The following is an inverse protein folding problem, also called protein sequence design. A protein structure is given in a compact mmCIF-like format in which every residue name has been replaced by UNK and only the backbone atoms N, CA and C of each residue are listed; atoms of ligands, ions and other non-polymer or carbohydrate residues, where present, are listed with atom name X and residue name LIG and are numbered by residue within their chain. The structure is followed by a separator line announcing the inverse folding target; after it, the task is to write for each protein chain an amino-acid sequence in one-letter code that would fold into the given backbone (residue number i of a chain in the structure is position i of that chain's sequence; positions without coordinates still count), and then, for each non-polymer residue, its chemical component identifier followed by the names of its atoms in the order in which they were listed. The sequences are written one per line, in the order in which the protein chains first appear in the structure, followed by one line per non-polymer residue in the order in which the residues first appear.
data_IF_223337236021
#
_entry.id   IF_223337236021
#
_cell.length_a   1.000
_cell.length_b   1.000
_cell.length_c   1.000
_cell.angle_alpha   90.00
_cell.angle_beta   90.00
_cell.angle_gamma   90.00
#
_symmetry.space_group_name_H-M   'P 1'
#
loop_
_entity.id
_entity.type
_entity.pdbx_description
1 polymer ?
#
# COMPACT_ATOMS: atom_id res chain seq x y z
N UNK A 1 25.03 -25.32 6.45
CA UNK A 1 23.62 -24.44 6.37
C UNK A 1 23.06 -23.84 7.34
N UNK A 2 23.64 -23.82 8.25
CA UNK A 2 23.48 -23.25 9.34
C UNK A 2 23.57 -21.45 9.64
N UNK A 3 24.46 -20.92 9.43
CA UNK A 3 25.50 -19.43 8.85
C UNK A 3 24.39 -18.21 8.39
N UNK A 4 22.88 -18.84 8.02
CA UNK A 4 22.27 -17.97 6.60
C UNK A 4 21.39 -18.15 6.66
N UNK A 5 20.67 -18.26 8.19
CA UNK A 5 18.97 -18.88 8.50
C UNK A 5 18.53 -17.17 9.19
N UNK A 6 19.48 -16.47 9.59
CA UNK A 6 18.91 -15.60 10.34
C UNK A 6 19.18 -14.27 9.59
N UNK A 7 19.95 -14.25 8.69
CA UNK A 7 20.35 -12.75 7.84
C UNK A 7 19.29 -11.99 7.68
N UNK A 8 18.70 -10.76 7.39
CA UNK A 8 17.81 -9.97 7.30
C UNK A 8 18.03 -9.81 5.54
N UNK A 9 16.66 -9.69 5.01
CA UNK A 9 16.74 -9.69 3.74
C UNK A 9 17.83 -8.59 3.04
N UNK A 10 18.26 -7.41 3.73
CA UNK A 10 19.24 -6.47 3.75
C UNK A 10 20.61 -7.19 3.28
N UNK A 11 20.97 -7.69 4.91
CA UNK A 11 22.08 -8.88 5.06
C UNK A 11 22.26 -9.74 4.03
N UNK A 12 20.68 -10.58 3.32
CA UNK A 12 21.62 -11.61 2.89
C UNK A 12 21.80 -11.03 1.61
N UNK A 13 21.57 -9.73 0.86
CA UNK A 13 21.56 -9.38 -0.15
C UNK A 13 22.74 -8.50 -0.02
N UNK A 14 23.18 -8.13 0.53
CA UNK A 14 24.65 -7.38 0.80
C UNK A 14 25.78 -8.69 0.45
N UNK A 15 25.80 -10.39 1.00
CA UNK A 15 26.25 -10.99 0.83
C UNK A 15 26.59 -11.59 -0.21
N UNK A 16 25.27 -11.66 -1.34
CA UNK A 16 25.02 -11.80 -2.63
C UNK A 16 26.00 -10.71 -3.76
N UNK A 17 26.10 -9.77 -3.21
CA UNK A 17 26.68 -8.48 -3.55
C UNK A 17 28.37 -8.53 -3.86
N UNK A 18 28.24 -9.23 -2.43
CA UNK A 18 29.73 -8.60 -2.83
C UNK A 18 30.60 -10.42 -3.30
N UNK A 19 29.52 -11.65 -2.98
CA UNK A 19 29.96 -12.77 -3.52
C UNK A 19 30.18 -12.96 -5.00
N UNK A 20 29.52 -12.25 -5.81
CA UNK A 20 29.24 -12.05 -7.05
C UNK A 20 29.41 -10.92 -7.44
N UNK A 21 30.45 -9.60 -7.41
CA UNK A 21 30.97 -8.71 -7.71
C UNK A 21 29.89 -7.45 -8.56
N UNK A 22 28.34 -8.02 -7.74
CA UNK A 22 27.36 -7.08 -8.67
C UNK A 22 27.70 -5.91 -9.36
N UNK A 23 27.60 -4.77 -8.24
CA UNK A 23 28.43 -3.54 -8.78
C UNK A 23 29.08 -3.42 -9.82
N UNK A 24 30.35 -3.75 -10.07
CA UNK A 24 31.02 -3.63 -10.75
C UNK A 24 31.00 -4.62 -11.91
N UNK A 25 30.13 -5.50 -11.75
CA UNK A 25 29.77 -6.01 -13.63
C UNK A 25 28.30 -5.31 -13.84
N UNK A 26 27.61 -4.95 -13.03
CA UNK A 26 26.76 -3.96 -13.79
C UNK A 26 27.13 -2.57 -14.14
N UNK A 27 28.42 -2.34 -13.87
CA UNK A 27 29.07 -0.95 -13.94
C UNK A 27 29.53 -1.19 -15.72
N UNK A 28 30.11 -2.40 -15.37
CA UNK A 28 30.97 -2.84 -16.94
C UNK A 28 29.78 -3.21 -18.04
N UNK A 29 29.21 -4.28 -17.37
CA UNK A 29 27.69 -5.00 -18.86
C UNK A 29 26.28 -4.15 -18.83
N UNK A 30 26.12 -3.15 -17.55
CA UNK A 30 24.71 -2.84 -17.59
C UNK A 30 23.82 -3.16 -16.69
N UNK A 31 24.13 -4.92 -16.75
CA UNK A 31 23.26 -5.24 -15.63
C UNK A 31 23.92 -6.97 -15.44
N UNK A 32 22.81 -7.01 -14.59
CA UNK A 32 23.55 -8.78 -13.67
C UNK A 32 23.03 -9.66 -13.57
N UNK A 33 22.74 -10.88 -14.17
CA UNK A 33 21.87 -11.70 -13.88
C UNK A 33 21.94 -12.88 -12.91
N UNK A 34 20.97 -13.37 -12.18
CA UNK A 34 21.54 -13.97 -10.88
C UNK A 34 20.22 -15.11 -10.99
N UNK A 35 20.65 -16.47 -10.96
CA UNK A 35 19.65 -17.22 -10.92
C UNK A 35 18.76 -17.66 -9.33
N UNK A 36 17.92 -17.89 -9.08
CA UNK A 36 17.08 -18.60 -8.01
C UNK A 36 17.83 -19.25 -7.46
N UNK A 37 18.90 -20.42 -7.92
CA UNK A 37 19.15 -21.22 -7.25
C UNK A 37 20.66 -20.77 -7.01
N UNK A 38 20.83 -19.83 -7.06
CA UNK A 38 22.30 -19.00 -6.19
C UNK A 38 21.63 -17.96 -5.25
N UNK A 39 20.48 -17.47 -5.32
CA UNK A 39 19.82 -17.06 -3.93
C UNK A 39 19.37 -17.94 -3.10
N UNK A 40 18.90 -18.86 -3.50
CA UNK A 40 18.48 -19.84 -2.57
C UNK A 40 19.61 -20.62 -1.44
N UNK A 41 20.75 -20.71 -1.91
CA UNK A 41 22.22 -20.89 -1.18
C UNK A 41 21.91 -19.92 0.29
N UNK A 42 21.28 -19.29 -0.03
CA UNK A 42 21.62 -17.94 1.48
C UNK A 42 19.97 -17.91 1.90
N UNK A 43 18.85 -17.43 1.25
CA UNK A 43 17.94 -17.06 1.64
C UNK A 43 16.48 -17.73 0.73
N UNK A 44 15.66 -17.54 0.80
CA UNK A 44 14.20 -18.38 -0.22
C UNK A 44 14.31 -17.05 -1.26
N UNK A 45 14.14 -17.53 -2.67
CA UNK A 45 13.87 -16.27 -3.83
C UNK A 45 13.06 -16.27 -3.73
N UNK A 46 11.88 -15.97 -3.51
CA UNK A 46 10.38 -15.34 -3.62
C UNK A 46 10.42 -14.29 -3.00
N UNK A 47 10.92 -14.71 -1.65
CA UNK A 47 11.01 -13.43 -0.30
C UNK A 47 12.20 -12.39 -1.05
N UNK A 48 12.98 -12.92 -1.36
CA UNK A 48 14.25 -12.16 -1.91
C UNK A 48 14.29 -10.93 -2.95
N UNK A 49 13.05 -11.46 -3.75
CA UNK A 49 12.73 -10.75 -5.07
C UNK A 49 11.32 -10.23 -4.93
N UNK A 50 10.63 -9.86 -3.68
CA UNK A 50 9.49 -9.62 -3.87
C UNK A 50 9.39 -8.29 -3.52
N UNK A 51 9.87 -7.62 -4.17
CA UNK A 51 9.67 -5.69 -3.92
C UNK A 51 9.09 -5.22 -4.97
N UNK A 52 7.24 -5.16 -4.30
CA UNK A 52 6.44 -4.85 -5.23
C UNK A 52 5.90 -2.84 -4.98
N UNK A 53 6.90 -2.57 -3.94
CA UNK A 53 7.44 -1.19 -4.03
C UNK A 53 8.48 -0.73 -3.67
N UNK A 54 8.93 0.38 -3.85
CA UNK A 54 10.58 0.80 -3.57
C UNK A 54 11.09 0.88 -2.62
N UNK A 55 10.17 1.12 -1.27
CA UNK A 55 10.05 1.20 -0.14
C UNK A 55 10.68 -0.08 0.44
N UNK A 56 10.17 -1.33 -0.04
CA UNK A 56 10.90 -2.46 -0.09
C UNK A 56 12.01 -2.97 -0.46
N UNK A 57 12.66 -2.10 -1.26
CA UNK A 57 13.83 -2.39 -1.85
C UNK A 57 14.99 -2.34 -0.53
N UNK A 58 15.82 -3.60 -0.71
CA UNK A 58 17.35 -3.80 0.44
C UNK A 58 18.10 -2.58 0.18
N UNK A 59 18.81 -1.78 1.36
CA UNK A 59 19.55 -0.64 1.03
C UNK A 59 20.73 -0.42 0.04
N UNK A 60 21.04 -1.61 -0.15
CA UNK A 60 22.18 -1.46 -0.99
C UNK A 60 21.46 -1.76 -2.53
N UNK A 61 19.96 -1.98 -2.68
CA UNK A 61 19.33 -1.87 -4.53
C UNK A 61 19.44 -0.15 -4.35
N UNK A 62 18.82 0.50 -3.00
CA UNK A 62 17.85 2.12 -3.21
C UNK A 62 19.11 3.03 -2.90
N UNK A 63 20.30 2.54 -2.20
CA UNK A 63 21.31 3.55 -2.24
C UNK A 63 21.98 3.68 -3.76
N UNK A 64 22.27 2.54 -4.77
CA UNK A 64 22.82 1.99 -5.93
C UNK A 64 21.67 2.16 -6.97
N UNK A 65 20.43 3.07 -6.83
CA UNK A 65 19.07 3.03 -7.61
C UNK A 65 19.36 1.80 -8.57
N UNK A 66 19.50 0.80 -7.88
CA UNK A 66 18.85 -0.58 -8.38
C UNK A 66 17.21 -1.01 -8.43
N UNK A 67 16.78 -1.80 -9.22
CA UNK A 67 15.69 -3.04 -9.24
C UNK A 67 16.00 -4.02 -9.64
N UNK A 68 15.60 -5.31 -9.39
CA UNK A 68 15.19 -6.64 -9.78
C UNK A 68 14.14 -7.07 -10.38
N UNK A 69 14.33 -7.84 -11.82
CA UNK A 69 13.33 -7.92 -12.51
C UNK A 69 12.98 -9.83 -12.80
N UNK A 70 12.41 -10.54 -12.95
CA UNK A 70 12.10 -11.91 -12.98
C UNK A 70 12.11 -11.74 -14.52
N UNK A 71 13.36 -12.79 -15.44
CA UNK A 71 13.43 -12.62 -16.53
C UNK A 71 12.75 -14.18 -16.81
N UNK A 72 12.89 -14.97 -16.02
CA UNK A 72 12.55 -16.82 -15.79
C UNK A 72 12.01 -17.10 -14.62
N UNK A 73 11.51 -18.34 -14.75
CA UNK A 73 10.98 -19.08 -13.81
C UNK A 73 12.23 -18.81 -12.53
N UNK A 74 13.29 -18.94 -12.82
CA UNK A 74 14.21 -19.26 -11.87
C UNK A 74 15.56 -18.49 -12.09
N UNK A 75 15.12 -16.94 -12.53
CA UNK A 75 16.34 -16.08 -12.78
C UNK A 75 16.12 -14.99 -13.10
N UNK A 76 16.45 -13.87 -12.32
CA UNK A 76 16.28 -12.73 -12.42
C UNK A 76 18.14 -11.87 -12.77
N UNK A 77 17.20 -10.38 -13.17
CA UNK A 77 18.27 -9.67 -13.57
C UNK A 77 18.18 -8.07 -13.12
N UNK A 78 19.31 -8.03 -12.39
CA UNK A 78 19.27 -6.86 -11.65
C UNK A 78 20.27 -5.51 -12.54
N UNK A 79 19.88 -4.29 -12.50
CA UNK A 79 20.10 -3.18 -13.16
C UNK A 79 19.54 -1.74 -12.24
N UNK A 80 20.34 -0.62 -13.15
CA UNK A 80 19.35 0.84 -12.56
C UNK A 80 18.60 1.26 -13.46
N UNK A 81 17.15 -0.03 -13.23
CA UNK A 81 16.21 -0.19 -14.10
C UNK A 81 14.84 1.01 -13.14
N UNK A 82 14.36 1.97 -14.19
CA UNK A 82 13.37 2.43 -13.79
C UNK A 82 11.58 1.60 -14.06
N UNK A 83 11.62 0.47 -12.72
CA UNK A 83 10.87 -0.13 -12.95
C UNK A 83 9.28 -0.35 -12.05
N UNK A 84 9.40 0.92 -11.23
CA UNK A 84 8.56 0.99 -10.66
C UNK A 84 7.75 2.33 -11.09
N UNK A 85 6.03 2.59 -10.99
CA UNK A 85 5.40 3.52 -11.11
C UNK A 85 4.79 4.29 -9.83
N UNK A 86 5.09 5.30 -9.74
CA UNK A 86 4.38 6.13 -8.52
C UNK A 86 2.66 6.45 -8.77
N UNK A 87 2.22 5.90 -8.04
CA UNK A 87 0.53 6.35 -7.70
C UNK A 87 0.29 7.67 -7.40
N UNK A 88 -0.10 8.17 -8.85
CA UNK A 88 -0.86 9.70 -8.53
C UNK A 88 -1.77 9.58 -7.69
N UNK A 89 -1.56 10.05 -6.33
CA UNK A 89 -2.75 10.59 -5.59
C UNK A 89 -3.65 10.90 -5.77
N UNK A 90 -5.48 9.90 -5.61
CA UNK A 90 -6.43 10.96 -6.32
C UNK A 90 -6.69 11.72 -5.36
N UNK A 91 -6.97 13.27 -6.10
CA UNK A 91 -7.00 14.24 -5.13
C UNK A 91 -8.26 14.15 -4.47
N UNK A 92 -7.67 15.00 -3.37
CA UNK A 92 -8.95 14.47 -2.42
C UNK A 92 -10.51 15.13 -3.09
N UNK A 93 -10.69 16.11 -3.53
CA UNK A 93 -11.97 16.40 -3.94
C UNK A 93 -12.52 15.51 -5.45
N UNK A 94 -11.80 14.60 -5.82
CA UNK A 94 -12.46 13.15 -6.34
C UNK A 94 -13.74 12.48 -6.03
N UNK A 95 -14.63 12.50 -6.13
CA UNK A 95 -16.01 12.33 -5.85
C UNK A 95 -16.34 10.63 -6.03
N UNK A 96 -16.59 10.10 -4.96
CA UNK A 96 -16.88 8.55 -5.05
C UNK A 96 -18.35 8.74 -5.09
N UNK A 97 -18.05 8.02 -5.81
CA UNK A 97 -19.70 7.50 -6.53
C UNK A 97 -19.87 5.96 -5.97
N UNK A 98 -21.37 6.02 -5.47
CA UNK A 98 -22.37 5.16 -4.43
C UNK A 98 -22.38 4.10 -5.49
N UNK A 99 -22.60 2.53 -5.01
CA UNK A 99 -23.30 1.80 -5.49
C UNK A 99 -23.56 0.62 -4.86
N UNK A 100 -24.24 0.14 -4.95
CA UNK A 100 -25.70 -1.16 -4.44
C UNK A 100 -25.11 -2.26 -4.41
N UNK A 101 -24.70 -3.13 -3.64
CA UNK A 101 -24.19 -4.48 -3.82
C UNK A 101 -26.16 -5.38 -3.84
N UNK A 102 -26.49 -5.43 -4.16
CA UNK A 102 -28.32 -6.46 -4.91
C UNK A 102 -28.60 -6.94 -3.45
N UNK A 103 -29.77 -6.85 -2.62
CA UNK A 103 -29.93 -7.37 -1.24
C UNK A 103 -30.50 -9.03 -1.89
N UNK A 104 -30.06 -10.10 -3.15
CA UNK A 104 -30.16 -11.22 -3.01
C UNK A 104 -28.55 -11.77 -3.07
N UNK A 105 -27.54 -11.05 -3.14
CA UNK A 105 -26.60 -11.28 -2.83
C UNK A 105 -26.08 -11.73 -1.29
N UNK A 106 -26.01 -12.88 -0.14
CA UNK A 106 -25.91 -12.71 0.66
C UNK A 106 -24.58 -13.60 1.39
N UNK A 107 -23.66 -13.73 0.45
CA UNK A 107 -22.68 -14.40 0.39
C UNK A 107 -21.77 -13.65 0.72
N UNK A 108 -21.41 -11.96 0.55
CA UNK A 108 -20.50 -10.98 0.20
C UNK A 108 -20.96 -10.23 1.72
N UNK A 109 -20.00 -10.18 2.87
CA UNK A 109 -20.26 -9.60 3.84
C UNK A 109 -19.07 -8.23 4.27
N UNK A 110 -19.86 -7.33 3.87
CA UNK A 110 -19.54 -5.62 3.73
C UNK A 110 -18.54 -5.03 4.43
N UNK A 111 -18.96 -5.52 5.97
CA UNK A 111 -18.40 -5.47 7.22
C UNK A 111 -17.05 -6.45 7.08
N UNK A 112 -16.73 -7.34 6.32
CA UNK A 112 -15.39 -8.43 6.66
C UNK A 112 -14.36 -8.61 4.94
N UNK A 113 -14.47 -7.49 4.34
CA UNK A 113 -13.91 -7.85 3.28
C UNK A 113 -12.08 -7.66 3.23
N UNK A 114 -12.18 -8.73 3.97
CA UNK A 114 -10.34 -9.49 4.24
C UNK A 114 -9.52 -10.08 3.01
N UNK A 115 -10.09 -10.30 1.87
CA UNK A 115 -9.10 -10.87 0.88
C UNK A 115 -9.50 -9.45 -0.40
N UNK A 116 -8.15 -9.55 -1.65
CA UNK A 116 -8.32 -8.53 -2.52
C UNK A 116 -9.61 -9.71 -3.71
N UNK A 117 -9.54 -10.82 -3.87
CA UNK A 117 -10.54 -11.90 -4.66
C UNK A 117 -11.80 -11.46 -4.02
N UNK A 118 -12.09 -10.99 -2.68
CA UNK A 118 -13.38 -10.59 -2.08
C UNK A 118 -13.91 -9.26 -2.16
N UNK A 119 -12.84 -8.21 -2.43
CA UNK A 119 -12.90 -7.03 -2.57
C UNK A 119 -13.44 -7.11 -4.08
N UNK A 120 -12.40 -7.98 -4.79
CA UNK A 120 -13.31 -8.02 -6.59
C UNK A 120 -14.10 -8.24 -6.58
N UNK A 121 -14.70 -9.68 -6.08
CA UNK A 121 -15.77 -10.21 -5.70
C UNK A 121 -17.20 -9.41 -5.41
N UNK A 122 -17.31 -8.16 -4.80
CA UNK A 122 -18.03 -7.57 -4.31
C UNK A 122 -17.81 -5.91 -5.35
N UNK A 123 -17.10 -5.88 -5.59
CA UNK A 123 -16.74 -4.34 -7.10
C UNK A 123 -17.43 -5.55 -8.55
N UNK A 124 -17.82 -6.35 -8.53
CA UNK A 124 -18.19 -7.26 -9.74
C UNK A 124 -19.61 -7.14 -9.35
N UNK A 125 -19.97 -7.99 -8.27
CA UNK A 125 -21.60 -7.53 -7.63
C UNK A 125 -22.52 -6.96 -8.11
N UNK A 126 -21.64 -5.74 -7.02
CA UNK A 126 -22.36 -4.09 -6.92
C UNK A 126 -22.12 -3.45 -8.46
N UNK A 127 -21.91 -4.08 -9.49
CA UNK A 127 -21.47 -2.85 -10.59
C UNK A 127 -20.62 -2.27 -11.15
N UNK A 128 -19.86 -2.38 -10.26
CA UNK A 128 -18.43 -1.16 -9.87
C UNK A 128 -17.75 -1.03 -11.04
N UNK A 129 -17.04 -2.60 -11.49
CA UNK A 129 -16.60 -3.11 -12.51
C UNK A 129 -16.91 -2.98 -13.60
N UNK A 130 -18.34 -3.20 -14.36
CA UNK A 130 -19.32 -2.80 -15.29
C UNK A 130 -19.23 -1.14 -15.30
N UNK A 131 -19.83 -0.74 -14.57
CA UNK A 131 -19.94 1.23 -14.61
C UNK A 131 -18.21 1.86 -14.84
N UNK A 132 -16.91 1.03 -14.08
CA UNK A 132 -15.77 1.38 -14.84
C UNK A 132 -15.19 1.08 -15.98
N UNK A 133 -15.48 0.02 -16.28
CA UNK A 133 -15.11 -0.38 -17.53
C UNK A 133 -16.20 0.27 -18.84
N UNK A 134 -17.17 0.63 -18.71
CA UNK A 134 -18.25 1.39 -18.93
C UNK A 134 -18.93 0.13 -20.43
N UNK A 135 -18.93 -1.08 -19.68
CA UNK A 135 -19.40 -2.52 -20.35
C UNK A 135 -20.71 -2.91 -19.80
N UNK A 136 -21.90 -2.79 -20.42
CA UNK A 136 -22.91 -3.14 -20.16
C UNK A 136 -22.99 -4.77 -19.56
N UNK A 137 -22.51 -5.69 -20.01
CA UNK A 137 -22.24 -7.21 -19.53
C UNK A 137 -20.55 -7.45 -19.59
N UNK A 138 -20.43 -7.88 -18.84
CA UNK A 138 -19.39 -8.54 -18.22
C UNK A 138 -18.99 -9.56 -17.58
N UNK A 139 -17.82 -10.77 -17.77
CA UNK A 139 -18.00 -12.29 -17.36
C UNK A 139 -16.41 -11.98 -16.93
N UNK A 140 -16.47 -12.69 -15.56
CA UNK A 140 -14.87 -13.00 -15.18
C UNK A 140 -14.31 -14.12 -16.03
N UNK A 141 -13.23 -14.27 -16.85
CA UNK A 141 -12.37 -14.98 -17.46
C UNK A 141 -11.06 -15.48 -17.34
N UNK A 142 -10.02 -14.29 -16.61
CA UNK A 142 -8.92 -14.56 -16.28
C UNK A 142 -8.31 -14.64 -14.96
N UNK A 143 -7.91 -15.58 -14.46
CA UNK A 143 -7.47 -15.24 -13.70
C UNK A 143 -6.27 -16.19 -12.69
N UNK A 144 -5.29 -16.03 -11.86
CA UNK A 144 -4.62 -16.85 -11.43
C UNK A 144 -3.02 -16.90 -11.84
N UNK A 145 -2.13 -17.87 -12.13
CA UNK A 145 -0.80 -17.76 -12.44
C UNK A 145 -0.72 -18.61 -14.12
N UNK A 146 -0.04 -17.77 -14.97
CA UNK A 146 0.55 -18.25 -16.19
C UNK A 146 2.01 -18.19 -16.30
N UNK A 147 2.39 -18.67 -17.72
CA UNK A 147 3.90 -18.61 -18.14
C UNK A 147 3.78 -17.10 -19.03
N UNK A 148 4.96 -15.96 -18.95
CA UNK A 148 4.22 -15.21 -19.60
C UNK A 148 4.84 -15.62 -21.56
N UNK A 149 5.69 -16.21 -21.93
CA UNK A 149 5.68 -16.40 -22.96
C UNK A 149 7.17 -15.84 -23.05
N UNK A 150 7.69 -15.86 -24.61
CA UNK A 150 8.76 -15.30 -24.85
C UNK A 150 8.27 -13.93 -25.54
N UNK A 151 9.32 -12.78 -24.90
CA UNK A 151 8.87 -11.53 -25.38
C UNK A 151 10.34 -10.56 -25.11
N UNK A 152 10.87 -9.84 -25.62
CA UNK A 152 11.45 -8.61 -25.10
C UNK A 152 10.98 -6.96 -24.96
N UNK A 153 11.30 -6.17 -24.31
CA UNK A 153 11.84 -4.60 -23.96
C UNK A 153 12.48 -4.08 -23.85
N UNK A 154 12.38 -2.73 -24.08
CA UNK A 154 13.15 -1.62 -23.78
C UNK A 154 13.20 -1.22 -22.14
N UNK A 155 13.89 -1.08 -21.09
CA UNK A 155 13.46 -0.03 -20.05
C UNK A 155 14.77 1.20 -19.73
N UNK A 156 13.80 1.88 -18.99
CA UNK A 156 15.12 3.57 -19.24
C UNK A 156 15.66 2.69 -17.83
N UNK A 157 16.63 3.49 -17.51
CA UNK A 157 17.56 3.34 -16.95
C UNK A 157 18.06 4.89 -15.96
N UNK A 158 17.84 4.65 -14.67
CA UNK A 158 18.25 5.63 -13.99
C UNK A 158 19.55 6.41 -14.25
N UNK A 159 19.50 7.67 -14.57
CA UNK A 159 20.40 8.48 -14.62
C UNK A 159 21.28 8.80 -13.87
N UNK A 160 21.13 9.02 -12.39
CA UNK A 160 21.24 9.63 -11.25
C UNK A 160 22.66 9.02 -11.04
N UNK A 161 24.02 9.62 -11.11
CA UNK A 161 25.06 9.32 -10.59
C UNK A 161 26.67 8.79 -11.29
N UNK A 162 25.89 8.38 -12.48
CA UNK A 162 26.93 7.06 -12.96
C UNK A 162 27.41 7.87 -14.60
N UNK A 163 27.84 7.47 -15.47
CA UNK A 163 28.17 7.70 -16.78
C UNK A 163 27.50 6.74 -17.25
N UNK A 164 26.53 6.62 -17.64
CA UNK A 164 25.40 5.75 -18.45
C UNK A 164 25.41 6.31 -19.83
N UNK A 165 26.38 5.74 -20.81
CA UNK A 165 26.00 6.08 -22.18
C UNK A 165 24.93 5.81 -23.07
N UNK A 166 23.79 4.73 -22.43
CA UNK A 166 22.64 4.52 -22.57
C UNK A 166 21.59 5.00 -21.98
N UNK A 167 20.48 5.45 -22.61
CA UNK A 167 19.29 5.83 -21.76
C UNK A 167 18.07 4.84 -21.60
N UNK A 168 18.43 3.40 -22.07
CA UNK A 168 17.75 2.26 -21.89
C UNK A 168 18.04 1.08 -21.88
N UNK A 169 18.21 -0.25 -21.37
CA UNK A 169 18.33 -1.24 -21.43
C UNK A 169 17.24 -2.25 -22.42
N UNK A 170 18.17 -3.49 -23.08
CA UNK A 170 16.97 -4.37 -23.50
C UNK A 170 16.61 -5.38 -22.80
N UNK A 171 15.45 -5.91 -22.25
CA UNK A 171 15.38 -7.18 -21.23
C UNK A 171 14.73 -7.97 -22.37
N UNK A 172 15.43 -9.67 -22.26
CA UNK A 172 14.60 -10.53 -22.40
C UNK A 172 13.68 -11.46 -21.47
N UNK A 173 12.45 -11.89 -21.80
CA UNK A 173 11.88 -12.53 -21.07
C UNK A 173 11.36 -14.03 -21.65
N UNK A 174 11.74 -15.02 -20.78
CA UNK A 174 11.38 -16.45 -21.00
C UNK A 174 10.98 -17.25 -19.96
N UNK A 175 9.37 -17.11 -20.63
CA UNK A 175 8.21 -18.04 -19.78
C UNK A 175 8.13 -17.45 -18.19
N UNK A 176 8.79 -15.99 -17.84
CA UNK A 176 8.42 -15.60 -16.64
C UNK A 176 7.65 -15.79 -15.79
N UNK A 177 7.22 -16.22 -14.48
CA UNK A 177 5.67 -16.24 -14.05
C UNK A 177 5.11 -15.00 -13.48
N UNK A 178 3.71 -15.18 -14.73
CA UNK A 178 2.59 -13.85 -14.07
C UNK A 178 2.09 -14.33 -13.33
N UNK A 179 1.33 -13.50 -12.91
CA UNK A 179 0.14 -13.82 -11.80
C UNK A 179 -1.29 -12.63 -12.15
N UNK A 180 -2.60 -13.01 -12.29
CA UNK A 180 -3.57 -12.31 -12.53
C UNK A 180 -4.32 -12.78 -11.80
N UNK A 181 -4.94 -11.16 -10.88
CA UNK A 181 -5.94 -11.51 -9.59
C UNK A 181 -7.57 -11.81 -10.10
N UNK A 182 -7.62 -10.72 -11.31
CA UNK A 182 -8.58 -11.22 -12.19
C UNK A 182 -9.05 -10.22 -13.46
N UNK A 183 -9.65 -10.64 -14.52
CA UNK A 183 -9.96 -10.42 -15.52
C UNK A 183 -11.48 -10.33 -15.89
N UNK A 184 -12.08 -9.21 -16.33
CA UNK A 184 -13.48 -9.34 -16.84
C UNK A 184 -13.59 -8.90 -18.43
N UNK A 185 -14.22 -9.88 -18.97
CA UNK A 185 -14.31 -9.53 -20.52
C UNK A 185 -15.79 -8.99 -20.40
N UNK A 186 -15.57 -8.00 -21.46
CA UNK A 186 -17.04 -7.66 -21.90
C UNK A 186 -17.04 -7.25 -23.73
N UNK A 187 -17.91 -6.86 -24.15
CA UNK A 187 -18.15 -7.27 -25.66
C UNK A 187 -17.28 -6.24 -26.25
N UNK A 188 -16.65 -5.39 -25.64
CA UNK A 188 -15.62 -4.06 -26.13
C UNK A 188 -14.25 -4.91 -25.89
N UNK A 189 -13.74 -5.46 -24.54
CA UNK A 189 -12.33 -5.71 -24.04
C UNK A 189 -12.28 -6.44 -23.00
N UNK A 190 -10.79 -7.02 -22.42
CA UNK A 190 -10.67 -7.36 -21.69
C UNK A 190 -9.89 -6.75 -20.87
N UNK A 191 -10.46 -6.31 -19.46
CA UNK A 191 -9.60 -6.03 -17.91
C UNK A 191 -9.20 -6.70 -17.41
N UNK A 192 -8.13 -6.60 -17.25
CA UNK A 192 -6.93 -7.28 -16.48
C UNK A 192 -6.34 -6.51 -15.31
N UNK A 193 -6.51 -7.01 -14.10
CA UNK A 193 -6.74 -5.97 -12.99
C UNK A 193 -5.67 -6.93 -12.05
N UNK A 194 -5.03 -6.09 -11.70
CA UNK A 194 -4.38 -6.40 -10.18
C UNK A 194 -4.32 -5.17 -9.14
N UNK A 195 -4.99 -6.47 -8.28
CA UNK A 195 -5.83 -6.24 -6.55
C UNK A 195 -4.70 -5.63 -5.55
N UNK A 196 -5.05 -4.79 -4.79
CA UNK A 196 -4.14 -4.73 -3.27
C UNK A 196 -5.21 -4.22 -2.50
N UNK A 197 -4.55 -4.65 -0.80
CA UNK A 197 -5.47 -4.22 0.13
C UNK A 197 -4.65 -3.34 0.51
N UNK A 198 -3.67 -3.32 0.63
CA UNK A 198 -2.31 -2.02 1.06
C UNK A 198 -2.42 -0.34 0.01
N UNK A 199 -2.29 0.25 1.20
CA UNK A 199 -2.05 1.76 1.03
C UNK A 199 -0.74 1.36 0.59
N UNK A 200 -0.15 2.01 -1.04
CA UNK A 200 1.21 2.18 -1.55
C UNK A 200 1.03 3.57 -2.31
N UNK A 201 2.29 4.19 -2.43
CA UNK A 201 3.03 5.35 -3.10
C UNK A 201 3.53 4.73 -4.40
N UNK A 202 3.40 3.69 -4.66
CA UNK A 202 3.74 3.01 -5.90
C UNK A 202 3.70 1.99 -6.14
N UNK A 203 3.71 1.26 -7.30
CA UNK A 203 3.64 -0.29 -8.12
C UNK A 203 4.64 -0.80 -8.74
N UNK A 204 5.03 -2.04 -8.50
CA UNK A 204 6.11 -2.22 -9.72
C UNK A 204 5.28 -2.74 -11.11
N UNK A 205 5.61 -2.08 -11.91
CA UNK A 205 5.11 -2.03 -13.47
C UNK A 205 4.47 -3.52 -14.04
N UNK A 206 5.75 -3.99 -13.65
CA UNK A 206 6.05 -5.75 -14.29
C UNK A 206 3.92 -6.32 -14.09
N UNK A 207 3.91 -6.05 -12.85
CA UNK A 207 2.27 -6.45 -12.41
C UNK A 207 1.32 -6.59 -13.51
N UNK A 208 1.48 -5.24 -14.01
CA UNK A 208 0.36 -4.38 -15.19
C UNK A 208 0.89 -5.44 -16.41
N UNK A 209 2.08 -4.75 -16.82
CA UNK A 209 3.05 -4.53 -18.20
C UNK A 209 3.00 -6.41 -18.44
N UNK A 210 3.10 -7.12 -17.72
CA UNK A 210 3.75 -8.54 -18.24
C UNK A 210 2.49 -9.22 -18.38
N UNK A 211 1.05 -9.13 -17.29
CA UNK A 211 0.10 -9.96 -18.48
C UNK A 211 -0.69 -8.85 -19.29
N UNK A 212 -0.59 -8.07 -19.55
CA UNK A 212 -0.59 -7.02 -20.66
C UNK A 212 -0.05 -7.58 -22.42
N UNK A 213 1.28 -8.05 -22.52
CA UNK A 213 2.16 -8.62 -23.44
C UNK A 213 1.39 -9.92 -23.67
N UNK A 214 0.89 -10.34 -22.46
CA UNK A 214 0.78 -11.90 -23.10
C UNK A 214 -0.85 -11.67 -23.45
N UNK A 215 -1.86 -10.80 -22.75
CA UNK A 215 -3.17 -11.31 -23.54
C UNK A 215 -3.26 -10.29 -25.01
N UNK A 216 -2.36 -8.96 -25.12
CA UNK A 216 -2.79 -8.70 -25.96
C UNK A 216 -1.63 -9.16 -27.52
N UNK A 217 -1.12 -10.53 -27.46
CA UNK A 217 -0.89 -11.08 -28.27
C UNK A 217 -2.11 -12.31 -28.50
N UNK A 218 -3.03 -12.72 -27.38
CA UNK A 218 -3.83 -13.80 -27.64
C UNK A 218 -5.15 -13.56 -28.04
N UNK A 219 -5.39 -12.27 -27.81
CA UNK A 219 -7.00 -11.80 -28.66
C UNK A 219 -6.73 -10.56 -29.38
N UNK A 220 -7.67 -10.61 -30.14
CA UNK A 220 -8.17 -8.93 -30.59
C UNK A 220 -8.75 -7.94 -30.25
N UNK A 221 -9.43 -8.11 -28.81
CA UNK A 221 -10.21 -6.98 -28.13
C UNK A 221 -8.95 -6.06 -27.63
N UNK A 222 -9.17 -4.73 -27.56
CA UNK A 222 -8.29 -4.46 -26.22
C UNK A 222 -8.24 -5.28 -25.14
N UNK A 223 -7.11 -5.02 -24.45
CA UNK A 223 -6.65 -5.31 -23.30
C UNK A 223 -6.74 -4.25 -22.76
N UNK A 224 -7.29 -4.03 -21.22
CA UNK A 224 -7.42 -2.90 -19.91
C UNK A 224 -6.40 -2.93 -19.02
N UNK A 225 -4.97 -2.17 -18.81
CA UNK A 225 -4.37 -2.83 -17.40
C UNK A 225 -5.21 -2.08 -16.67
N UNK A 226 -5.70 -2.56 -15.10
CA UNK A 226 -6.40 -1.67 -14.07
C UNK A 226 -5.49 -1.98 -12.58
N UNK A 227 -5.24 -0.90 -12.46
CA UNK A 227 -4.54 -1.47 -10.64
C UNK A 227 -5.74 -1.28 -10.05
N UNK A 228 -5.70 -2.16 -9.04
CA UNK A 228 -6.93 -1.74 -8.16
C UNK A 228 -6.37 -1.73 -6.98
N UNK A 229 -7.05 -0.62 -5.75
CA UNK A 229 -7.03 -0.58 -4.11
C UNK A 229 -8.22 -0.79 -3.49
N UNK A 230 -8.03 -1.51 -2.62
CA UNK A 230 -9.42 -1.45 -1.69
C UNK A 230 -8.67 -1.22 -0.46
N UNK A 231 -9.73 -0.40 0.45
CA UNK A 231 -9.06 0.24 1.63
C UNK A 231 -10.18 0.77 2.22
N UNK A 232 -10.66 0.72 3.57
CA UNK A 232 -11.35 1.26 4.31
C UNK A 232 -12.66 1.24 3.63
N UNK A 233 -13.40 0.41 3.10
CA UNK A 233 -14.64 0.65 2.46
C UNK A 233 -14.66 1.32 0.69
N UNK A 234 -13.54 1.86 0.58
CA UNK A 234 -13.12 2.64 -0.82
C UNK A 234 -12.40 1.71 -2.10
N UNK A 235 -13.06 1.44 -3.01
CA UNK A 235 -12.82 1.55 -4.21
C UNK A 235 -12.03 2.12 -5.26
N UNK A 236 -10.90 1.86 -5.17
CA UNK A 236 -10.39 3.20 -6.32
C UNK A 236 -9.76 1.73 -7.60
N UNK A 237 -10.09 2.68 -8.55
CA UNK A 237 -9.27 1.68 -9.77
C UNK A 237 -8.49 3.11 -10.39
N UNK A 238 -7.61 2.96 -11.25
CA UNK A 238 -6.68 3.13 -12.06
C UNK A 238 -6.62 2.69 -13.18
N UNK A 239 -6.50 2.96 -14.57
CA UNK A 239 -6.66 2.51 -15.69
C UNK A 239 -5.48 2.94 -16.57
N UNK A 240 -4.75 2.02 -16.60
CA UNK A 240 -3.26 2.58 -16.98
C UNK A 240 -3.08 1.93 -18.83
N UNK A 241 -2.81 2.92 -19.71
CA UNK A 241 -2.11 2.69 -20.98
C UNK A 241 -0.55 2.02 -21.48
N UNK A 242 -0.29 1.31 -21.90
CA UNK A 242 1.31 1.39 -22.29
C UNK A 242 1.27 2.06 -23.88
N UNK A 243 1.60 3.03 -23.82
CA UNK A 243 1.53 3.79 -25.65
C UNK A 243 2.84 3.07 -26.30
N UNK A 244 3.73 2.10 -25.79
CA UNK A 244 4.35 1.17 -26.98
C UNK A 244 4.44 0.04 -26.04
N UNK A 245 4.07 -1.29 -26.80
CA UNK A 245 4.12 -2.52 -26.80
C UNK A 245 5.80 -2.74 -26.73
N UNK A 246 6.66 -2.44 -26.59
CA UNK A 246 8.34 -2.58 -26.25
C UNK A 246 9.23 -1.74 -25.44
N UNK A 247 8.48 -0.37 -25.02
CA UNK A 247 9.00 -0.32 -24.03
C UNK A 247 8.16 -0.01 -22.66
N UNK A 248 8.80 -0.77 -21.75
CA UNK A 248 8.04 -0.93 -20.63
C UNK A 248 7.58 0.49 -19.72
N UNK A 249 8.57 1.60 -20.01
CA UNK A 249 7.92 3.07 -19.58
C UNK A 249 7.16 3.70 -20.03
N UNK A 250 6.09 3.30 -21.23
CA UNK A 250 5.29 3.96 -21.85
C UNK A 250 4.08 4.14 -21.41
N UNK A 251 4.47 3.56 -19.99
CA UNK A 251 2.79 3.23 -19.32
C UNK A 251 2.53 4.85 -18.69
N UNK A 252 1.01 5.18 -19.05
CA UNK A 252 0.57 6.48 -18.84
C UNK A 252 -1.04 6.05 -17.93
N UNK A 253 -1.02 6.98 -16.80
CA UNK A 253 -2.61 6.82 -16.10
C UNK A 253 -3.62 7.68 -16.87
N UNK A 254 -5.02 6.67 -17.59
CA UNK A 254 -5.73 7.61 -18.53
C UNK A 254 -7.00 7.84 -17.85
N UNK A 255 -7.18 7.28 -16.26
CA UNK A 255 -8.36 7.42 -16.03
C UNK A 255 -8.10 7.00 -14.45
N UNK A 256 -8.31 7.46 -13.07
CA UNK A 256 -9.05 7.30 -12.47
C UNK A 256 -10.41 7.24 -11.70
N UNK A 257 -10.81 6.42 -10.57
CA UNK A 257 -12.52 6.92 -10.01
C UNK A 257 -12.12 5.89 -8.73
N UNK A 258 -13.40 6.84 -7.76
CA UNK A 258 -13.17 5.94 -6.72
C UNK A 258 -14.55 6.02 -6.59
N UNK A 259 -15.22 4.35 -5.85
CA UNK A 259 -16.15 3.71 -5.53
C UNK A 259 -16.68 3.51 -4.20
N UNK A 260 -17.83 3.11 -3.77
CA UNK A 260 -18.27 2.99 -2.38
C UNK A 260 -19.09 2.26 -2.37
N UNK A 261 -19.64 1.20 -1.38
CA UNK A 261 -21.06 0.36 -1.33
C UNK A 261 -21.69 0.58 -0.26
N UNK A 262 -21.16 1.50 0.44
CA UNK A 262 -21.32 2.01 1.82
C UNK A 262 -21.89 3.14 1.86
N UNK A 263 -22.39 3.95 2.95
CA UNK A 263 -23.15 5.40 3.27
C UNK A 263 -21.47 6.15 3.83
N UNK A 264 -21.02 6.84 2.57
CA UNK A 264 -19.74 7.57 3.15
C UNK A 264 -20.59 9.31 3.91
N UNK A 265 -21.67 9.66 3.72
CA UNK A 265 -21.87 10.73 4.10
C UNK A 265 -21.96 11.19 5.70
N UNK A 266 -20.70 11.92 6.02
CA UNK A 266 -20.50 12.57 7.16
C UNK A 266 -20.66 14.12 7.05
N UNK A 267 -21.35 14.41 7.90
CA UNK A 267 -22.07 16.15 8.22
C UNK A 267 -20.86 16.76 8.93
N UNK A 268 -20.32 17.86 8.74
CA UNK A 268 -19.50 18.59 9.88
C UNK A 268 -19.96 18.64 11.49
N UNK A 269 -21.43 18.80 11.26
CA UNK A 269 -22.13 18.24 12.53
C UNK A 269 -22.23 16.65 13.96
N UNK A 270 -21.79 16.10 12.29
CA UNK A 270 -21.42 14.84 13.24
C UNK A 270 -19.82 14.75 14.22
N UNK A 271 -19.23 15.25 13.48
CA UNK A 271 -17.86 15.84 14.03
C UNK A 271 -18.05 16.77 15.14
N UNK A 272 -18.78 17.52 15.72
CA UNK A 272 -18.77 18.36 16.41
C UNK A 272 -19.88 17.81 17.82
N UNK A 273 -20.50 16.83 16.94
CA UNK A 273 -21.25 16.06 18.33
C UNK A 273 -20.10 15.10 19.16
N UNK A 274 -19.60 14.12 18.08
CA UNK A 274 -18.03 13.61 18.98
C UNK A 274 -17.62 14.01 19.80
N UNK A 275 -16.70 15.53 19.05
CA UNK A 275 -16.24 16.16 20.00
C UNK A 275 -16.81 16.08 21.37
N UNK A 276 -17.81 16.59 21.82
CA UNK A 276 -18.88 17.07 22.33
C UNK A 276 -18.42 15.91 23.75
N UNK A 277 -19.27 14.92 22.93
CA UNK A 277 -19.55 13.30 23.75
C UNK A 277 -18.65 12.35 24.14
N UNK A 278 -17.07 13.10 23.31
CA UNK A 278 -16.07 12.07 23.84
C UNK A 278 -15.47 12.53 24.96
N UNK A 279 -15.50 11.50 25.82
CA UNK A 279 -14.68 11.82 27.16
C UNK A 279 -13.34 11.67 27.52
N UNK A 280 -12.89 12.48 27.46
CA UNK A 280 -11.27 12.87 27.95
C UNK A 280 -10.46 11.30 28.54
N UNK A 281 -9.46 11.42 27.69
CA UNK A 281 -8.83 9.95 28.90
C UNK A 281 -8.01 10.84 30.18
N UNK A 282 -8.01 10.16 31.42
CA UNK A 282 -7.42 10.94 32.27
C UNK A 282 -5.55 10.98 32.40
N UNK A 283 -5.49 9.76 31.70
CA UNK A 283 -3.43 9.57 31.52
C UNK A 283 -3.68 9.12 29.91
N UNK A 284 -2.26 9.80 29.48
CA UNK A 284 -1.86 8.99 28.11
C UNK A 284 -0.99 7.46 28.08
N UNK A 285 -1.81 6.74 27.44
CA UNK A 285 -1.12 5.52 27.13
C UNK A 285 0.49 5.49 27.31
N UNK A 286 0.54 4.38 28.50
CA UNK A 286 2.62 4.29 28.02
C UNK A 286 2.83 3.67 26.61
N UNK A 287 2.46 4.09 25.98
CA UNK A 287 2.57 3.99 24.64
C UNK A 287 3.40 4.93 23.60
N UNK A 288 4.94 5.08 22.70
CA UNK A 288 4.94 6.26 21.66
C UNK A 288 3.89 7.13 21.69
N UNK A 289 3.86 8.45 21.68
CA UNK A 289 3.05 9.36 21.05
C UNK A 289 3.42 9.21 19.52
N UNK A 290 1.81 9.23 18.41
CA UNK A 290 2.26 8.68 17.38
C UNK A 290 3.25 9.84 16.62
N UNK A 291 3.58 8.86 15.61
CA UNK A 291 4.90 9.42 14.45
C UNK A 291 3.92 8.79 13.08
N UNK A 292 2.97 9.16 12.57
CA UNK A 292 2.41 8.21 12.02
C UNK A 292 1.33 9.37 10.97
N UNK A 293 2.08 10.13 10.35
CA UNK A 293 1.23 11.69 9.40
C UNK A 293 -0.46 10.85 8.81
N UNK A 294 -0.29 9.78 8.25
CA UNK A 294 -1.20 9.32 7.34
C UNK A 294 -1.95 8.49 7.69
N UNK A 295 -3.32 9.06 8.70
CA UNK A 295 -4.42 8.04 9.41
C UNK A 295 -4.88 6.88 8.95
N UNK A 296 -5.45 7.04 7.41
CA UNK A 296 -5.46 5.77 6.54
C UNK A 296 -4.78 4.47 6.38
N UNK A 297 -3.56 4.84 6.91
CA UNK A 297 -2.13 3.75 7.22
C UNK A 297 -2.62 3.27 8.48
N UNK A 298 -2.52 3.52 9.53
CA UNK A 298 -2.90 3.01 10.85
C UNK A 298 -4.67 2.18 10.29
N UNK A 299 -5.91 2.68 9.85
CA UNK A 299 -6.27 1.90 9.32
C UNK A 299 -6.40 0.60 8.65
N UNK A 300 -5.36 1.18 7.87
CA UNK A 300 -4.97 -0.19 6.86
C UNK A 300 -4.06 -1.30 7.60
N UNK A 301 -3.14 -0.77 8.83
CA UNK A 301 -2.60 -1.85 9.61
C UNK A 301 -3.80 -3.06 10.80
N UNK A 302 -4.57 -2.18 11.41
CA UNK A 302 -5.86 -2.91 11.36
C UNK A 302 -6.68 -3.53 10.25
N UNK A 303 -6.78 -3.65 9.44
CA UNK A 303 -7.11 -4.06 8.33
C UNK A 303 -6.45 -5.38 7.64
N UNK A 304 -5.39 -5.35 8.14
CA UNK A 304 -4.38 -6.51 7.40
C UNK A 304 -3.87 -7.19 9.07
N UNK A 305 -4.28 -6.87 10.11
CA UNK A 305 -4.70 -7.44 11.08
C UNK A 305 -5.54 -8.32 11.64
N UNK A 306 -6.76 -7.74 11.35
CA UNK A 306 -7.90 -8.83 10.79
C UNK A 306 -7.91 -9.98 10.38
N UNK A 307 -7.28 -10.35 9.40
CA UNK A 307 -7.13 -11.60 9.21
C UNK A 307 -6.20 -12.43 9.61
N UNK A 308 -5.25 -12.24 10.16
CA UNK A 308 -3.98 -13.01 10.79
C UNK A 308 -3.20 -11.96 11.75
N UNK A 309 -2.61 -12.76 12.88
CA UNK A 309 -1.10 -12.19 13.35
C UNK A 309 -0.38 -12.18 12.55
N UNK A 310 0.85 -10.97 12.42
CA UNK A 310 1.91 -10.42 11.74
C UNK A 310 3.16 -9.66 12.64
N UNK A 311 4.00 -10.33 12.28
CA UNK A 311 5.40 -10.27 12.67
C UNK A 311 5.87 -8.69 11.85
N UNK A 312 6.56 -8.29 12.79
CA UNK A 312 7.03 -7.10 12.49
C UNK A 312 7.62 -7.56 10.29
N UNK A 313 8.87 -8.45 10.48
CA UNK A 313 9.21 -8.52 9.08
C UNK A 313 8.26 -9.01 8.04
N UNK A 314 6.70 -9.55 8.09
CA UNK A 314 5.29 -10.05 7.55
C UNK A 314 5.38 -8.34 6.96
N UNK A 315 4.80 -7.50 8.28
CA UNK A 315 4.68 -6.16 8.01
C UNK A 315 5.03 -5.22 6.83
N UNK A 316 6.38 -5.46 7.07
CA UNK A 316 7.88 -4.96 6.24
C UNK A 316 7.78 -5.54 4.68
N UNK A 317 7.54 -6.65 4.60
CA UNK A 317 7.58 -7.54 2.90
C UNK A 317 6.40 -7.75 2.36
N UNK A 318 5.81 -8.07 2.98
CA UNK A 318 4.19 -8.08 1.99
C UNK A 318 3.62 -6.81 1.65
N UNK A 319 3.49 -6.12 2.79
CA UNK A 319 2.82 -4.46 2.51
C UNK A 319 3.52 -3.25 1.82
N UNK A 320 3.31 -2.02 1.80
CA UNK A 320 4.27 -0.84 1.15
C UNK A 320 4.87 -0.11 2.47
N UNK A 321 4.92 -0.99 3.10
CA UNK A 321 5.65 -0.57 4.88
C UNK A 321 7.46 -0.59 4.59
N UNK A 322 8.43 0.61 4.94
CA UNK A 322 9.47 0.45 5.39
C UNK A 322 9.71 0.09 7.29
N UNK A 323 10.53 -0.50 7.17
CA UNK A 323 10.74 -1.27 8.82
C UNK A 323 10.74 0.27 9.56
N UNK A 324 10.95 1.09 9.45
CA UNK A 324 11.00 2.40 10.37
C UNK A 324 8.78 2.41 10.08
N UNK A 325 8.24 3.46 9.28
CA UNK A 325 7.04 2.85 9.38
C UNK A 325 6.16 2.06 9.85
N UNK A 326 6.92 0.67 9.48
CA UNK A 326 5.91 -0.70 10.23
C UNK A 326 5.47 -0.24 11.87
N UNK A 327 6.77 0.11 12.26
CA UNK A 327 7.04 0.05 13.42
C UNK A 327 6.38 1.92 14.35
N UNK A 328 6.23 2.93 13.84
CA UNK A 328 5.47 3.91 13.91
C UNK A 328 3.71 3.73 13.53
N UNK A 329 3.12 3.03 12.42
CA UNK A 329 2.06 2.89 12.47
C UNK A 329 1.50 1.70 12.94
N UNK A 330 2.40 0.98 13.79
CA UNK A 330 1.82 -0.16 14.67
C UNK A 330 1.54 0.18 15.79
N UNK A 331 2.66 1.13 16.29
CA UNK A 331 2.55 2.00 17.71
C UNK A 331 1.79 2.94 17.64
N UNK A 332 1.09 3.77 16.74
CA UNK A 332 0.12 4.50 16.80
C UNK A 332 -1.41 3.80 16.45
N UNK A 333 -0.92 2.66 16.00
CA UNK A 333 -2.77 1.69 16.28
C UNK A 333 -3.14 1.42 18.00
N UNK A 334 -1.54 0.74 18.35
CA UNK A 334 -1.95 0.76 19.59
C UNK A 334 -1.78 2.02 20.49
N UNK A 335 -1.30 2.83 20.23
CA UNK A 335 -1.73 3.63 21.18
C UNK A 335 -3.28 4.62 21.07
N UNK A 336 -3.90 4.17 20.08
CA UNK A 336 -5.32 3.99 19.61
C UNK A 336 -6.31 2.64 20.78
N UNK A 337 -5.42 1.95 21.05
CA UNK A 337 -5.70 0.44 21.28
C UNK A 337 -6.21 -0.44 20.85
N UNK A 338 -6.45 -0.21 19.37
CA UNK A 338 -6.59 -0.99 18.28
C UNK A 338 -5.90 -2.20 17.99
N UNK A 339 -4.22 -2.27 18.49
CA UNK A 339 -3.56 -3.26 18.10
C UNK A 339 -2.77 -3.42 19.22
N UNK A 340 -2.48 -4.70 19.72
CA UNK A 340 -1.37 -4.74 20.39
C UNK A 340 -0.13 -5.89 20.30
N UNK A 341 0.91 -6.25 20.57
CA UNK A 341 1.74 -6.89 20.51
C UNK A 341 2.12 -7.76 21.94
N UNK A 342 2.68 -9.20 20.83
CA UNK A 342 3.16 -9.81 22.12
C UNK A 342 4.25 -10.61 21.37
N UNK A 343 5.02 -11.04 22.51
CA UNK A 343 6.21 -11.59 22.65
C UNK A 343 6.14 -13.10 22.23
N UNK A 344 6.34 -13.73 21.38
CA UNK A 344 6.00 -15.63 21.12
C UNK A 344 7.70 -16.58 21.51
N UNK A 345 7.19 -17.51 21.33
CA UNK A 345 8.21 -18.46 21.99
C UNK A 345 10.10 -18.48 21.30
N UNK A 346 9.92 -18.17 20.40
CA UNK A 346 10.97 -18.08 19.05
C UNK A 346 11.70 -16.77 19.68
N UNK A 347 10.93 -15.55 20.25
CA UNK A 347 11.46 -14.36 20.22
C UNK A 347 11.17 -13.24 19.89
N UNK A 348 10.42 -13.79 18.44
CA UNK A 348 9.82 -12.86 17.81
C UNK A 348 8.43 -11.88 18.35
N UNK A 349 8.28 -10.52 17.82
CA UNK A 349 7.21 -10.12 18.22
C UNK A 349 6.22 -10.05 17.12
N UNK A 350 5.24 -10.29 17.83
CA UNK A 350 4.06 -10.26 16.60
C UNK A 350 2.81 -9.62 17.15
N UNK A 351 2.19 -8.68 16.06
CA UNK A 351 0.79 -8.19 16.14
C UNK A 351 -0.47 -8.30 16.20
N UNK A 352 -1.43 -7.93 16.92
CA UNK A 352 -2.50 -8.59 16.58
C UNK A 352 -3.65 -7.74 16.96
N UNK A 353 -5.08 -7.74 16.19
CA UNK A 353 -6.04 -6.79 16.42
C UNK A 353 -6.72 -6.84 17.34
N UNK A 354 -6.94 -5.35 18.63
CA UNK A 354 -7.93 -6.03 19.83
C UNK A 354 -9.19 -6.16 19.51
N UNK A 355 -9.73 -6.88 20.30
CA UNK A 355 -11.54 -6.86 20.32
C UNK A 355 -11.82 -5.64 20.31
N UNK A 356 -11.83 -4.36 21.07
CA UNK A 356 -11.72 -3.09 20.19
C UNK A 356 -11.36 -3.14 18.92
N UNK A 357 -10.04 -3.11 18.55
CA UNK A 357 -9.84 -3.13 16.85
C UNK A 357 -10.84 -3.90 16.02
N UNK A 358 -11.42 -5.01 16.31
CA UNK A 358 -12.14 -5.87 15.56
C UNK A 358 -13.71 -5.54 15.70
N UNK A 359 -14.13 -4.90 16.57
CA UNK A 359 -15.67 -4.44 16.92
C UNK A 359 -15.55 -3.20 15.92
N UNK A 360 -14.56 -2.09 15.71
CA UNK A 360 -14.45 -0.92 14.97
C UNK A 360 -14.90 -1.68 13.74
N UNK A 361 -13.73 -2.09 13.19
CA UNK A 361 -13.71 -2.49 11.64
C UNK A 361 -14.88 -3.20 11.12
N UNK A 362 -15.62 -3.89 11.96
CA UNK A 362 -17.01 -4.38 11.62
C UNK A 362 -18.48 -3.60 11.62
N UNK A 363 -18.33 -1.90 12.19
CA UNK A 363 -18.79 -1.17 11.65
C UNK A 363 -18.80 -0.85 10.30
N UNK A 364 -20.26 -0.31 9.79
CA UNK A 364 -20.39 0.56 8.62
C UNK A 364 -19.31 1.62 8.12
N UNK A 365 -19.26 2.36 7.41
CA UNK A 365 -17.80 2.44 7.12
C UNK A 365 -18.21 4.21 8.17
N UNK A 366 -19.72 4.94 8.17
CA UNK A 366 -20.09 5.69 9.14
C UNK A 366 -19.43 6.08 10.20
N UNK A 367 -19.87 5.12 10.52
CA UNK A 367 -20.03 4.21 12.13
C UNK A 367 -18.80 4.29 12.62
N UNK A 368 -17.87 3.58 11.74
CA UNK A 368 -16.55 2.87 11.63
C UNK A 368 -15.64 4.55 11.71
N UNK A 369 -15.55 5.52 10.74
CA UNK A 369 -15.13 6.85 10.63
C UNK A 369 -15.51 7.60 11.89
N UNK A 370 -16.60 7.45 12.52
CA UNK A 370 -16.68 8.12 13.70
C UNK A 370 -16.20 7.82 14.91
N UNK A 371 -16.18 6.32 15.21
CA UNK A 371 -15.39 5.53 16.10
C UNK A 371 -13.73 5.88 15.86
N UNK A 372 -13.36 6.23 14.80
CA UNK A 372 -11.78 6.48 14.55
C UNK A 372 -11.89 7.85 15.25
N UNK A 373 -12.69 8.78 14.83
CA UNK A 373 -12.92 10.05 15.02
C UNK A 373 -12.42 9.74 16.88
N UNK A 374 -13.30 9.38 17.22
CA UNK A 374 -13.76 9.32 18.91
C UNK A 374 -12.84 8.91 19.40
N UNK A 375 -11.99 7.63 19.37
CA UNK A 375 -10.09 7.66 19.44
C UNK A 375 -9.08 8.44 19.49
N UNK A 376 -9.50 9.17 18.71
CA UNK A 376 -8.72 10.33 18.27
C UNK A 376 -8.75 11.37 19.57
N UNK A 377 -9.92 11.65 19.75
CA UNK A 377 -10.12 12.74 20.57
C UNK A 377 -10.92 12.66 21.58
N UNK A 378 -10.66 11.67 22.33
CA UNK A 378 -10.35 10.83 23.64
C UNK A 378 -9.01 11.74 24.17
N UNK A 379 -8.28 11.48 23.49
CA UNK A 379 -6.72 11.74 23.41
C UNK A 379 -6.60 13.50 23.94
N UNK A 380 -6.36 13.96 24.73
CA UNK A 380 -6.36 15.61 24.97
C UNK A 380 -5.74 16.61 24.20
N UNK A 381 -4.41 16.23 23.52
CA UNK A 381 -3.96 17.32 22.52
C UNK A 381 -4.56 16.93 21.02
N UNK A 382 -5.60 15.78 20.54
CA UNK A 382 -6.15 16.16 18.99
C UNK A 382 -7.43 16.92 19.66
N UNK A 383 -7.58 16.74 20.74
CA UNK A 383 -9.37 17.47 21.53
C UNK A 383 -9.12 18.87 21.35
N UNK A 384 -8.12 19.21 22.07
CA UNK A 384 -7.69 21.19 21.90
C UNK A 384 -7.21 21.04 20.70
N UNK A 385 -6.51 20.79 20.11
CA UNK A 385 -6.20 21.56 18.37
C UNK A 385 -7.44 20.91 17.79
N UNK A 386 -8.37 20.24 17.67
CA UNK A 386 -9.73 20.23 16.96
C UNK A 386 -10.84 21.55 17.40
N UNK A 387 -10.92 21.86 18.67
CA UNK A 387 -11.95 22.70 19.45
C UNK A 387 -10.84 24.25 18.93
N UNK A 388 -9.62 24.70 19.20
CA UNK A 388 -8.82 25.89 18.34
C UNK A 388 -8.93 25.33 17.20
N UNK A 389 -9.63 24.25 16.31
CA UNK A 389 -9.86 24.61 15.00
C UNK A 389 -11.37 25.40 14.22
N UNK A 390 -11.99 24.78 15.31
CA UNK A 390 -13.38 24.93 15.27
C UNK A 390 -13.32 26.47 15.78
N UNK A 391 -13.30 27.16 16.84
CA UNK A 391 -13.52 28.31 17.57
C UNK A 391 -12.72 29.40 16.82
N UNK A 392 -11.20 29.32 15.60
CA UNK A 392 -10.95 30.24 14.72
C UNK A 392 -11.47 29.69 13.18
N UNK A 393 -13.01 29.96 13.05
CA UNK A 393 -13.67 29.63 11.54
C UNK A 393 -12.72 28.55 10.72
N UNK A 394 -12.40 27.42 11.11
CA UNK A 394 -12.18 26.09 10.69
C UNK A 394 -10.99 26.49 10.08
N UNK A 395 -10.24 27.26 10.79
CA UNK A 395 -8.67 27.17 10.15
C UNK A 395 -7.63 27.05 10.87
N UNK A 396 -6.78 25.83 10.38
CA UNK A 396 -5.87 24.93 11.12
C UNK A 396 -4.80 25.34 11.76
N UNK A 397 -4.97 25.00 13.08
CA UNK A 397 -3.69 25.97 13.94
C UNK A 397 -1.97 25.41 13.60
N UNK A 398 -1.35 26.44 13.63
CA UNK A 398 0.09 26.35 13.34
C UNK A 398 1.09 25.13 14.00
N UNK A 399 1.96 24.92 13.18
CA UNK A 399 2.93 23.88 14.19
C UNK A 399 3.17 24.50 14.94
N UNK A 400 3.68 25.43 15.29
CA UNK A 400 4.40 26.16 16.76
C UNK A 400 3.04 26.39 17.55
N UNK A 401 2.10 26.40 17.29
CA UNK A 401 1.01 25.78 18.48
C UNK A 401 0.52 24.98 18.73
N UNK A 402 0.45 23.95 17.81
CA UNK A 402 0.11 22.50 17.94
C UNK A 402 1.41 22.18 19.07
N UNK A 403 2.73 22.66 19.19
CA UNK A 403 3.93 22.12 19.78
C UNK A 403 3.74 22.91 21.36
N UNK A 404 2.98 24.05 21.55
CA UNK A 404 2.49 24.44 22.30
C UNK A 404 1.78 23.82 23.50
N UNK A 405 0.54 23.13 22.81
CA UNK A 405 -0.89 22.32 23.20
C UNK A 405 0.09 21.30 23.83
N UNK A 406 1.12 20.42 22.92
CA UNK A 406 1.86 19.30 23.12
C UNK A 406 2.74 19.05 24.42
N UNK A 407 3.11 20.17 24.38
CA UNK A 407 4.40 20.72 25.60
C UNK A 407 3.53 20.56 27.23
N UNK A 408 1.95 21.05 26.91
CA UNK A 408 1.09 21.37 28.58
C UNK A 408 0.41 19.84 28.79
N UNK A 409 0.30 19.19 27.55
CA UNK A 409 -0.19 17.92 27.91
C UNK A 409 0.09 16.55 28.38
N UNK A 410 1.27 16.74 29.12
CA UNK A 410 2.69 15.51 30.06
C UNK A 410 2.99 14.26 28.92
N UNK A 411 3.07 14.37 28.00
CA UNK A 411 2.81 13.01 26.95
C UNK A 411 4.27 12.38 27.33
N UNK A 412 4.21 11.08 27.02
CA UNK A 412 4.89 9.71 27.56
C UNK A 412 6.30 9.87 26.39
N UNK A 413 7.28 9.99 27.04
CA UNK A 413 8.53 10.25 26.59
C UNK A 413 8.84 10.78 25.33
N UNK A 414 8.47 11.80 25.29
CA UNK A 414 9.08 13.40 24.21
C UNK A 414 9.81 13.82 25.06
N UNK A 415 11.52 14.26 24.71
CA UNK A 415 12.57 14.54 25.46
C UNK A 415 12.92 16.00 24.58
N UNK A 416 12.58 15.69 23.18
CA UNK A 416 13.42 17.09 22.44
C UNK A 416 12.10 18.05 21.67
N UNK A 417 12.63 18.66 21.54
CA UNK A 417 11.96 19.52 20.25
C UNK A 417 11.56 19.51 18.91
N UNK A 418 12.67 18.41 18.66
CA UNK A 418 12.65 17.95 17.18
C UNK A 418 11.90 16.73 17.34
N UNK A 419 11.39 16.21 18.57
CA UNK A 419 10.64 15.22 19.11
C UNK A 419 8.89 15.81 18.57
N UNK A 420 8.61 16.57 19.42
CA UNK A 420 7.61 17.27 19.13
C UNK A 420 7.42 18.09 17.76
N UNK A 421 8.20 18.40 17.44
CA UNK A 421 7.95 19.29 15.85
C UNK A 421 7.34 17.78 14.83
N UNK A 422 7.94 16.87 15.19
CA UNK A 422 7.74 15.25 13.94
C UNK A 422 6.43 14.85 14.49
N UNK A 423 6.22 14.99 15.57
CA UNK A 423 4.88 14.59 16.27
C UNK A 423 4.19 15.55 15.78
N UNK A 424 4.01 16.77 16.26
CA UNK A 424 3.37 18.03 15.92
C UNK A 424 2.65 17.74 14.71
N UNK A 425 3.13 17.35 13.39
CA UNK A 425 2.97 16.92 12.05
C UNK A 425 1.72 15.77 12.28
N UNK A 426 1.72 14.70 12.84
CA UNK A 426 0.80 13.75 12.86
C UNK A 426 -0.38 14.58 13.56
N UNK A 427 -0.42 15.45 14.61
CA UNK A 427 -1.66 15.51 15.30
C UNK A 427 -2.05 16.66 14.22
N UNK A 428 -1.75 17.62 13.47
CA UNK A 428 -1.90 18.17 12.49
C UNK A 428 -2.99 17.38 11.34
N UNK A 429 -2.24 16.26 11.12
CA UNK A 429 -2.59 14.92 9.79
C UNK A 429 -3.72 14.54 10.46
N UNK A 430 -3.87 14.16 11.63
CA UNK A 430 -4.95 13.54 12.11
C UNK A 430 -6.28 14.31 12.13
N UNK A 431 -5.80 15.77 12.74
CA UNK A 431 -7.08 16.22 12.10
C UNK A 431 -7.93 17.33 11.10
N UNK A 432 -6.67 17.18 10.14
CA UNK A 432 -7.04 17.72 8.71
C UNK A 432 -7.52 16.08 8.23
N UNK A 433 -7.49 15.06 8.59
CA UNK A 433 -7.73 13.48 8.60
C UNK A 433 -9.63 14.11 9.00
N UNK A 434 -10.00 14.01 10.20
CA UNK A 434 -10.96 14.25 10.26
C UNK A 434 -12.10 15.03 9.70
N UNK A 435 -11.67 16.37 9.67
CA UNK A 435 -12.38 17.25 8.95
C UNK A 435 -12.50 16.85 7.68
N UNK A 436 -11.62 16.35 6.93
CA UNK A 436 -11.42 15.77 5.63
C UNK A 436 -12.83 14.67 5.28
N UNK A 437 -13.04 14.20 6.48
CA UNK A 437 -14.12 13.04 6.28
C UNK A 437 -15.54 14.08 6.03
N UNK A 438 -16.14 15.49 6.01
CA UNK A 438 -17.29 15.61 6.05
C UNK A 438 -17.26 16.45 4.57
N UNK A 439 -18.26 15.99 4.27
CA UNK A 439 -19.12 16.59 2.85
C UNK A 439 -19.85 17.55 2.99
#
# INVERSE_FOLDING_TARGET
MSKFKNLSISEAWCSLFEEHNILERIEGEGFFKIDAKEIKKIKEPRLMAKFDHFVNLPKIFSENHLAILPVTRGSYIIGNFQAYQSLEQVKADTPITRMYLPDYIQSLDLSNITSEAMALNCAYASGIIADFLQENEIKPTVSGRAGSGAFDFFINLNKKGKKVCHSTQRIYVDKSQIEIDAGYEGNHSLALIEAKLDISKDFLIRQLYYPYRVWKKRIQKPVRSIFFIYSNGIYNFYEYDFKSLKNYNSLILIRNRRYTVEDTKIRFVDIEKVMRETSLLYDEPKVPFPQADTFERVINICELLATKELSRNEITVNYAFDVRQTNYYSDAARYLGLVDKEKYKDGEIYYFLTEKGRSILELGYKDRQLSFCKLILQHNVFNLVLKEYIENNRTMPSKNRIIEIMQKSNLHNIGSFDTFSRRASTVKKWIEWIVNLTE
#
